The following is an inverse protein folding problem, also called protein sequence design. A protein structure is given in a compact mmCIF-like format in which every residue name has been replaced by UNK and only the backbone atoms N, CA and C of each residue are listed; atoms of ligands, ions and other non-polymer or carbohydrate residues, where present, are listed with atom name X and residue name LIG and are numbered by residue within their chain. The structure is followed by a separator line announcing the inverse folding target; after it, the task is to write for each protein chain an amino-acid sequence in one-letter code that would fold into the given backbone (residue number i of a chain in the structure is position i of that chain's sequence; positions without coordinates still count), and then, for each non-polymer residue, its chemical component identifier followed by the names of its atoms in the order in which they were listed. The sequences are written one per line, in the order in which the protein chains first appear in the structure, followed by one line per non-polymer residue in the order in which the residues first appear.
data_IF_057847634204
#
_entry.id   IF_057847634204
#
_cell.length_a   1.000
_cell.length_b   1.000
_cell.length_c   1.000
_cell.angle_alpha   90.00
_cell.angle_beta   90.00
_cell.angle_gamma   90.00
#
_symmetry.space_group_name_H-M   'P 1'
#
loop_
_entity.id
_entity.type
_entity.pdbx_description
1 polymer ?
#
# COMPACT_ATOMS: atom_id res chain seq x y z
N UNK A 1 -12.78 -18.77 10.36
CA UNK A 1 -11.62 -17.38 10.58
C UNK A 1 -11.83 -16.76 9.09
N UNK A 2 -12.12 -15.24 9.38
CA UNK A 2 -13.13 -14.67 8.34
C UNK A 2 -10.97 -14.25 7.70
N UNK A 3 -11.32 -14.40 6.10
CA UNK A 3 -9.57 -14.11 5.90
C UNK A 3 -9.81 -12.75 5.14
N UNK A 4 -9.31 -11.66 5.34
CA UNK A 4 -9.12 -10.63 4.16
C UNK A 4 -7.66 -10.95 3.48
N UNK A 5 -8.07 -10.89 2.33
CA UNK A 5 -5.77 -10.36 1.26
C UNK A 5 -6.32 -9.21 0.55
N UNK A 6 -5.15 -8.89 0.83
CA UNK A 6 -4.82 -7.74 -0.03
C UNK A 6 -3.52 -7.77 -0.73
N UNK A 7 -4.51 -7.43 -2.31
CA UNK A 7 -3.32 -7.37 -3.46
C UNK A 7 -2.40 -5.54 -3.63
N UNK A 8 -1.64 -5.30 -3.38
CA UNK A 8 -0.87 -4.26 -2.84
C UNK A 8 0.24 -3.83 -4.10
N UNK A 9 0.38 -2.41 -3.93
CA UNK A 9 1.20 -1.71 -4.83
C UNK A 9 2.72 -1.86 -4.32
N UNK A 10 3.59 -2.14 -4.44
CA UNK A 10 4.85 -1.74 -3.74
C UNK A 10 4.64 -0.44 -4.02
N UNK A 11 4.19 0.72 -4.62
CA UNK A 11 4.54 2.11 -4.17
C UNK A 11 3.65 2.36 -2.89
N UNK A 12 2.68 1.32 -2.29
CA UNK A 12 1.92 1.62 -1.22
C UNK A 12 2.24 1.00 0.04
N UNK A 13 4.01 0.46 0.04
CA UNK A 13 4.23 -0.41 1.16
C UNK A 13 4.21 0.74 2.66
N UNK A 14 4.20 1.99 2.43
CA UNK A 14 4.51 2.21 3.68
C UNK A 14 2.80 3.16 4.41
N UNK A 15 1.75 3.06 3.36
CA UNK A 15 0.70 3.05 3.61
C UNK A 15 -0.26 1.74 4.16
N UNK A 16 0.04 0.50 3.74
CA UNK A 16 -0.05 -0.60 3.92
C UNK A 16 0.71 -1.17 5.29
N UNK A 17 2.28 -0.77 5.65
CA UNK A 17 2.39 -1.19 6.81
C UNK A 17 1.70 -0.04 8.19
N UNK A 18 1.28 1.06 7.83
CA UNK A 18 0.84 1.97 8.83
C UNK A 18 -0.52 1.19 9.20
N UNK A 19 -1.49 0.85 8.39
CA UNK A 19 -2.33 0.72 8.56
C UNK A 19 -2.61 -1.31 9.15
N UNK A 20 -1.56 -1.48 8.60
CA UNK A 20 -1.26 -3.42 9.29
C UNK A 20 -1.03 -3.01 11.13
N UNK A 21 0.03 -2.65 11.38
CA UNK A 21 0.79 -2.03 12.31
C UNK A 21 -0.36 -1.52 13.50
N UNK A 22 -1.13 -1.01 13.07
CA UNK A 22 -2.71 -0.26 14.09
C UNK A 22 -3.31 -1.08 13.98
N UNK A 23 -3.51 -2.20 13.45
CA UNK A 23 -4.71 -3.19 13.49
C UNK A 23 -4.68 -4.03 14.91
N UNK A 24 -5.53 -3.92 15.65
CA UNK A 24 -5.21 -4.85 16.82
C UNK A 24 -6.16 -6.33 17.15
N UNK A 25 -6.87 -6.24 15.46
CA UNK A 25 -7.85 -7.72 15.55
C UNK A 25 -7.43 -8.83 14.65
N UNK A 26 -6.27 -7.93 14.02
CA UNK A 26 -5.11 -9.30 13.78
C UNK A 26 -4.51 -9.88 14.01
N UNK A 27 -5.42 -11.91 13.89
CA UNK A 27 -5.05 -12.52 14.53
C UNK A 27 -3.35 -13.62 14.10
N UNK A 28 -3.40 -13.49 12.74
CA UNK A 28 -1.98 -13.41 11.87
C UNK A 28 -2.11 -12.91 10.81
N UNK A 29 -1.32 -12.24 10.55
CA UNK A 29 -0.41 -11.82 8.85
C UNK A 29 0.04 -12.96 8.40
N UNK A 30 -0.19 -12.84 7.11
CA UNK A 30 0.57 -14.08 6.10
C UNK A 30 1.11 -12.95 4.90
N UNK A 31 2.55 -12.93 4.64
CA UNK A 31 3.03 -12.11 3.25
C UNK A 31 3.58 -13.33 2.30
N UNK A 32 2.76 -13.07 1.49
CA UNK A 32 3.05 -14.12 0.14
C UNK A 32 4.91 -14.12 -0.20
N UNK A 33 5.67 -14.74 -0.23
CA UNK A 33 6.30 -14.99 -0.88
C UNK A 33 7.05 -14.28 -2.02
N UNK A 34 7.92 -13.20 -2.10
CA UNK A 34 8.69 -12.84 -3.43
C UNK A 34 9.91 -11.87 -3.50
N UNK A 35 10.02 -11.58 -4.55
CA UNK A 35 11.69 -10.95 -4.32
C UNK A 35 11.50 -9.36 -3.40
N UNK A 36 10.38 -9.22 -3.42
CA UNK A 36 10.10 -7.79 -3.29
C UNK A 36 9.84 -7.58 -1.65
N UNK A 37 9.61 -8.44 -0.75
CA UNK A 37 8.89 -7.92 0.41
C UNK A 37 10.25 -7.88 1.41
N UNK A 38 11.63 -7.71 1.17
CA UNK A 38 12.33 -7.54 2.30
C UNK A 38 12.41 -6.26 2.98
N UNK A 39 11.99 -4.99 2.41
CA UNK A 39 11.28 -3.81 3.05
C UNK A 39 10.36 -3.55 3.61
N UNK A 40 9.55 -3.96 3.12
CA UNK A 40 8.19 -4.49 3.68
C UNK A 40 8.03 -5.05 5.44
N UNK A 41 9.16 -6.26 4.97
CA UNK A 41 9.01 -7.05 6.21
C UNK A 41 10.04 -6.21 7.12
N UNK A 42 11.35 -5.57 7.01
CA UNK A 42 11.48 -4.70 7.45
C UNK A 42 10.83 -3.90 8.55
N UNK A 43 9.77 -3.08 7.79
CA UNK A 43 8.87 -2.24 8.46
C UNK A 43 7.97 -2.51 9.24
N UNK A 44 7.60 -3.36 9.20
CA UNK A 44 6.59 -4.43 9.87
C UNK A 44 7.00 -4.90 11.01
N UNK A 45 8.25 -5.16 11.07
CA UNK A 45 9.24 -5.64 12.16
C UNK A 45 9.52 -4.82 13.35
N UNK A 46 10.21 -3.24 12.66
CA UNK A 46 10.18 -2.25 13.27
C UNK A 46 8.81 -1.92 14.08
N UNK A 47 7.69 -2.25 13.33
CA UNK A 47 6.29 -1.80 14.19
C UNK A 47 6.01 -2.65 15.14
N UNK A 48 6.84 -3.82 15.57
CA UNK A 48 6.41 -5.45 15.98
C UNK A 48 5.50 -6.30 15.60
N UNK A 49 5.48 -6.30 14.64
CA UNK A 49 4.44 -6.99 13.70
C UNK A 49 5.27 -8.03 12.57
N UNK A 50 5.45 -9.17 13.08
CA UNK A 50 6.17 -10.43 12.59
C UNK A 50 5.23 -11.07 12.04
N UNK A 51 4.97 -11.15 10.45
CA UNK A 51 4.57 -11.89 9.72
C UNK A 51 5.15 -12.90 9.56
N UNK A 52 4.31 -14.43 9.11
CA UNK A 52 4.53 -15.45 8.50
C UNK A 52 4.47 -15.09 6.98
N UNK A 53 5.78 -15.53 6.20
CA UNK A 53 6.11 -15.52 5.14
C UNK A 53 6.19 -17.09 4.60
N UNK A 54 5.34 -17.39 3.18
CA UNK A 54 4.76 -18.44 2.66
C UNK A 54 4.43 -18.50 1.07
N UNK A 55 5.12 -18.82 0.20
CA UNK A 55 4.48 -19.26 -0.98
C UNK A 55 3.07 -19.08 -0.96
N UNK A 56 2.39 -18.53 -2.06
CA UNK A 56 1.26 -18.46 -2.15
C UNK A 56 -0.11 -19.16 -2.39
N UNK A 57 0.70 -20.84 -2.81
CA UNK A 57 -0.04 -22.08 -3.14
C UNK A 57 0.47 -22.72 -2.14
N UNK A 58 0.31 -22.58 -0.66
CA UNK A 58 0.67 -22.77 0.66
C UNK A 58 -0.05 -22.18 1.67
N UNK A 59 -0.71 -20.96 1.58
CA UNK A 59 -1.25 -19.99 2.16
C UNK A 59 -2.57 -21.05 2.44
N UNK A 60 -3.76 -21.86 1.75
CA UNK A 60 -4.68 -22.75 2.37
C UNK A 60 -4.27 -23.21 3.59
N UNK A 61 -3.01 -24.05 2.82
CA UNK A 61 -2.54 -25.09 4.52
C UNK A 61 -2.19 -24.32 5.69
N UNK A 62 -2.40 -23.22 5.86
CA UNK A 62 -1.65 -22.33 7.01
C UNK A 62 -2.84 -21.93 7.62
N UNK A 63 -4.07 -21.67 6.98
CA UNK A 63 -5.42 -20.93 7.53
C UNK A 63 -6.24 -21.91 8.13
N UNK A 64 -5.65 -23.01 7.27
CA UNK A 64 -6.62 -24.57 7.95
C UNK A 64 -6.35 -24.98 9.37
N UNK A 65 -4.92 -25.17 9.02
CA UNK A 65 -4.06 -25.51 10.11
C UNK A 65 -4.44 -24.60 11.55
N UNK A 66 -4.82 -24.20 11.82
CA UNK A 66 -5.36 -23.07 12.74
C UNK A 66 -4.30 -22.89 14.10
N UNK A 67 -3.52 -22.49 14.41
CA UNK A 67 -2.55 -22.15 15.85
C UNK A 67 -2.56 -21.13 16.51
N UNK A 68 -2.49 -22.08 17.83
CA UNK A 68 -3.28 -21.33 19.28
C UNK A 68 -1.50 -20.57 19.66
N UNK A 69 -1.94 -19.31 20.41
CA UNK A 69 -0.64 -18.32 20.39
C UNK A 69 0.04 -18.45 21.57
N UNK A 70 1.69 -18.49 21.24
CA UNK A 70 2.71 -18.06 21.64
C UNK A 70 2.97 -16.35 22.52
N UNK A 71 1.88 -15.89 21.97
CA UNK A 71 1.15 -14.25 21.77
C UNK A 71 1.35 -13.60 23.54
N UNK A 72 2.38 -14.20 24.15
CA UNK A 72 2.39 -13.74 25.50
C UNK A 72 3.69 -13.61 26.16
N UNK A 73 4.09 -12.28 25.24
CA UNK A 73 5.68 -11.70 26.54
C UNK A 73 6.12 -10.24 26.18
N UNK A 74 5.62 -9.70 24.86
CA UNK A 74 6.19 -8.00 24.23
C UNK A 74 5.04 -6.85 24.39
N UNK A 75 4.26 -7.12 25.56
CA UNK A 75 3.01 -5.90 25.54
C UNK A 75 3.46 -5.47 27.37
N UNK A 76 4.84 -5.87 27.97
CA UNK A 76 5.39 -5.08 28.90
C UNK A 76 6.26 -4.07 28.50
N UNK A 77 7.04 -4.09 27.48
CA UNK A 77 8.26 -3.49 27.03
C UNK A 77 7.82 -2.04 26.73
N UNK A 78 6.90 -1.68 25.96
CA UNK A 78 6.85 -0.87 25.09
C UNK A 78 5.96 0.32 26.13
N UNK A 79 5.70 -0.04 27.05
CA UNK A 79 5.37 0.99 28.05
C UNK A 79 5.82 2.21 28.70
N UNK A 80 7.56 2.45 27.82
CA UNK A 80 8.09 3.55 28.25
C UNK A 80 8.31 4.78 27.17
N UNK A 81 7.55 4.71 25.96
CA UNK A 81 7.49 6.22 25.10
C UNK A 81 6.30 6.71 25.70
N UNK A 82 6.85 7.83 26.71
CA UNK A 82 5.69 8.62 27.17
C UNK A 82 5.25 9.48 26.57
N UNK A 83 4.95 9.45 24.77
CA UNK A 83 4.17 10.57 24.23
C UNK A 83 3.01 10.27 23.75
N UNK A 84 2.11 8.91 24.20
CA UNK A 84 1.20 8.55 23.48
C UNK A 84 0.01 8.27 24.47
N UNK A 85 0.33 9.16 25.69
CA UNK A 85 -1.11 9.56 26.82
C UNK A 85 -1.82 10.35 26.54
N UNK A 86 -2.60 10.12 25.75
CA UNK A 86 -4.06 10.64 25.35
C UNK A 86 -5.07 10.14 24.53
N UNK A 87 -5.22 8.91 24.55
CA UNK A 87 -6.15 8.19 23.74
C UNK A 87 -6.44 6.72 24.16
N UNK A 88 -5.67 6.17 25.21
CA UNK A 88 -5.57 4.87 25.78
C UNK A 88 -6.34 4.39 26.55
N UNK A 89 -7.70 5.11 27.02
CA UNK A 89 -8.77 4.45 28.19
C UNK A 89 -9.77 4.05 27.80
N UNK A 90 -10.29 3.24 26.27
CA UNK A 90 -11.52 3.04 26.63
C UNK A 90 -11.34 1.54 25.86
N UNK A 91 -10.47 0.74 25.59
CA UNK A 91 -10.31 -0.57 24.27
C UNK A 91 -10.01 -2.05 25.44
N UNK A 92 -10.69 -2.31 26.73
CA UNK A 92 -10.02 -3.65 26.70
C UNK A 92 -11.89 -3.93 26.98
N UNK A 93 -12.93 -3.68 26.24
CA UNK A 93 -14.16 -4.16 26.81
C UNK A 93 -14.97 -4.64 25.15
N UNK A 94 -13.87 -5.41 24.63
CA UNK A 94 -14.69 -6.29 23.52
C UNK A 94 -14.29 -7.38 22.66
N UNK A 95 -13.95 -8.46 23.05
CA UNK A 95 -14.27 -10.13 22.78
C UNK A 95 -14.46 -9.61 20.97
N UNK A 96 -13.46 -8.93 20.11
CA UNK A 96 -13.95 -8.30 18.80
C UNK A 96 -13.35 -10.10 18.08
N UNK A 97 -14.31 -9.99 17.18
CA UNK A 97 -14.11 -10.84 15.81
C UNK A 97 -12.69 -11.00 15.42
N UNK A 98 -11.66 -12.02 15.55
CA UNK A 98 -10.22 -11.82 14.67
C UNK A 98 -10.53 -11.84 13.53
N UNK A 99 -9.52 -11.22 12.49
CA UNK A 99 -9.17 -11.56 11.43
C UNK A 99 -8.05 -11.97 10.89
N UNK A 100 -7.62 -13.38 9.98
CA UNK A 100 -6.35 -13.28 8.93
C UNK A 100 -6.22 -12.08 7.86
N UNK A 101 -5.11 -12.14 7.93
CA UNK A 101 -4.57 -11.08 6.81
C UNK A 101 -3.31 -11.81 5.99
N UNK A 102 -3.50 -11.63 4.99
CA UNK A 102 -2.67 -12.05 3.60
C UNK A 102 -2.70 -11.36 2.79
N UNK A 103 -1.48 -10.76 2.82
CA UNK A 103 -0.78 -9.96 2.03
C UNK A 103 -0.39 -10.28 0.52
N UNK A 104 -0.31 -10.23 -0.51
CA UNK A 104 0.48 -9.95 -1.63
C UNK A 104 0.95 -8.79 -2.33
N UNK A 105 2.26 -8.48 -1.62
CA UNK A 105 3.05 -7.46 -2.58
C UNK A 105 3.78 -7.60 -3.38
N UNK A 106 2.69 -6.80 -5.10
CA UNK A 106 3.15 -7.28 -5.77
C UNK A 106 4.11 -5.95 -6.64
N UNK A 107 5.13 -6.68 -7.53
CA UNK A 107 6.20 -6.10 -7.73
C UNK A 107 6.46 -4.16 -8.32
N UNK A 108 7.37 -3.79 -7.85
CA UNK A 108 7.34 -2.07 -7.95
C UNK A 108 7.27 -1.74 -9.52
N UNK A 109 6.39 -0.24 -9.91
CA UNK A 109 6.48 -0.40 -11.23
C UNK A 109 5.81 -1.05 -12.42
N UNK A 110 5.32 -2.01 -11.59
CA UNK A 110 4.23 -2.70 -12.92
C UNK A 110 3.38 -1.58 -13.86
N UNK A 111 3.15 -0.70 -13.23
CA UNK A 111 2.30 0.37 -14.05
C UNK A 111 2.88 0.96 -15.47
N UNK A 112 4.35 0.59 -15.64
CA UNK A 112 5.15 0.91 -16.62
C UNK A 112 4.55 0.01 -18.34
N UNK A 113 4.22 -0.99 -17.68
CA UNK A 113 3.74 -1.89 -18.60
C UNK A 113 2.33 -2.34 -18.59
N UNK A 114 1.22 -1.76 -18.69
CA UNK A 114 -0.62 -1.81 -18.28
C UNK A 114 -0.97 -3.09 -18.44
N UNK A 115 -0.36 -3.95 -19.82
CA UNK A 115 -0.67 -4.89 -20.10
C UNK A 115 -0.41 -6.08 -19.42
N UNK A 116 0.83 -6.25 -18.46
CA UNK A 116 2.16 -6.61 -17.46
C UNK A 116 0.77 -6.45 -16.03
N UNK A 117 0.53 -5.21 -15.69
CA UNK A 117 0.01 -5.15 -14.42
C UNK A 117 -1.17 -5.77 -14.61
N UNK A 118 -2.47 -5.70 -15.43
CA UNK A 118 -3.77 -6.14 -15.41
C UNK A 118 -3.70 -7.84 -15.06
N UNK A 119 -2.53 -8.36 -16.02
CA UNK A 119 -2.46 -9.86 -16.21
C UNK A 119 -2.07 -10.12 -14.64
N UNK A 120 -1.04 -9.36 -13.93
CA UNK A 120 -0.73 -10.14 -12.50
C UNK A 120 -1.51 -9.84 -11.71
N UNK A 121 -2.17 -8.55 -11.58
CA UNK A 121 -3.44 -8.55 -10.49
C UNK A 121 -4.40 -8.84 -10.97
N UNK A 122 -4.78 -9.76 -11.74
CA UNK A 122 -6.29 -10.63 -12.27
C UNK A 122 -5.45 -11.61 -12.11
N UNK A 123 -4.77 -12.26 -12.30
CA UNK A 123 -4.20 -13.90 -11.67
C UNK A 123 -4.02 -14.29 -10.42
N UNK A 124 -3.59 -12.98 -9.78
CA UNK A 124 -3.53 -12.83 -8.31
C UNK A 124 -5.15 -12.75 -7.71
N UNK A 125 -5.97 -12.33 -8.35
CA UNK A 125 -7.61 -12.47 -8.09
C UNK A 125 -7.83 -13.57 -7.72
N UNK A 126 -7.94 -14.10 -8.77
CA UNK A 126 -8.18 -15.48 -9.09
C UNK A 126 -7.73 -16.58 -8.04
N UNK A 127 -6.25 -16.78 -7.74
CA UNK A 127 -6.20 -17.40 -7.04
C UNK A 127 -5.99 -16.89 -5.30
N UNK A 128 -5.87 -15.88 -4.98
CA UNK A 128 -5.87 -15.73 -3.56
C UNK A 128 -7.82 -15.50 -3.42
N UNK A 129 -8.74 -15.65 -4.41
CA UNK A 129 -10.25 -15.73 -4.42
C UNK A 129 -10.90 -16.62 -3.44
N UNK A 130 -9.74 -18.21 -4.18
CA UNK A 130 -9.96 -19.16 -3.50
C UNK A 130 -10.16 -19.56 -1.82
N UNK A 131 -9.62 -18.78 -1.45
CA UNK A 131 -9.17 -18.93 0.14
C UNK A 131 -9.68 -17.56 0.90
N UNK A 132 -10.49 -16.73 0.20
CA UNK A 132 -10.42 -15.44 0.88
C UNK A 132 -12.32 -15.34 1.00
N UNK A 133 -12.23 -14.40 2.37
CA UNK A 133 -13.76 -14.18 2.51
C UNK A 133 -14.08 -12.43 1.78
N UNK A 134 -12.59 -11.84 1.21
CA UNK A 134 -12.94 -10.55 0.66
C UNK A 134 -11.23 -10.07 0.05
N UNK A 135 -11.21 -9.59 -0.72
CA UNK A 135 -10.39 -9.45 -1.58
C UNK A 135 -10.13 -7.44 -1.30
N UNK A 136 -8.93 -7.13 -0.77
CA UNK A 136 -8.78 -5.54 -0.90
C UNK A 136 -7.44 -5.37 -1.92
N UNK A 137 -7.73 -4.65 -2.82
CA UNK A 137 -7.20 -4.05 -4.22
C UNK A 137 -6.48 -2.94 -3.54
N UNK A 138 -5.44 -3.22 -3.34
CA UNK A 138 -4.70 -1.95 -2.36
C UNK A 138 -3.23 -1.32 -4.10
N UNK A 139 -4.48 -0.70 -5.10
CA UNK A 139 -4.06 -0.44 -5.98
C UNK A 139 -5.14 0.48 -6.36
N UNK A 140 -4.85 1.67 -7.10
CA UNK A 140 -5.63 2.75 -7.52
C UNK A 140 -6.01 2.01 -9.00
N UNK A 141 -6.61 2.63 -10.22
CA UNK A 141 -7.26 2.32 -11.51
C UNK A 141 -6.08 2.09 -12.86
N UNK A 142 -5.14 2.81 -12.17
CA UNK A 142 -3.71 3.01 -12.45
C UNK A 142 -3.72 3.04 -14.84
N UNK A 143 -4.41 4.47 -15.01
CA UNK A 143 -4.59 4.27 -16.34
C UNK A 143 -5.90 3.38 -17.03
N UNK A 144 -7.53 3.46 -15.97
CA UNK A 144 -8.24 3.16 -15.90
C UNK A 144 -7.91 1.48 -16.28
N UNK A 145 -7.11 0.56 -16.46
CA UNK A 145 -7.08 -0.79 -16.33
C UNK A 145 -7.11 -1.26 -16.01
N UNK A 146 -7.34 -1.36 -14.57
CA UNK A 146 -7.71 -1.95 -13.22
C UNK A 146 -9.31 -1.55 -12.92
N UNK A 147 -10.13 -0.63 -13.86
CA UNK A 147 -11.24 0.09 -13.51
C UNK A 147 -12.33 -1.34 -13.87
N UNK A 148 -12.04 -1.81 -14.68
CA UNK A 148 -12.53 -3.24 -14.99
C UNK A 148 -13.08 -4.44 -14.23
N UNK A 149 -12.04 -4.35 -12.85
CA UNK A 149 -11.89 -5.13 -12.04
C UNK A 149 -13.49 -5.52 -11.14
N UNK A 150 -14.18 -5.19 -10.73
CA UNK A 150 -15.69 -5.38 -10.39
C UNK A 150 -16.57 -6.46 -10.96
N UNK A 151 -16.72 -5.19 -12.87
CA UNK A 151 -17.15 -6.19 -13.51
C UNK A 151 -16.68 -7.39 -13.67
N UNK A 152 -15.38 -7.29 -14.50
CA UNK A 152 -15.18 -8.85 -14.78
C UNK A 152 -14.85 -9.77 -13.78
N UNK A 153 -15.07 -9.74 -12.75
CA UNK A 153 -15.22 -10.68 -11.45
C UNK A 153 -16.21 -10.94 -10.86
N UNK A 154 -17.36 -10.00 -11.33
CA UNK A 154 -19.01 -10.10 -10.90
C UNK A 154 -19.48 -11.52 -10.30
N UNK A 155 -19.09 -12.81 -11.07
CA UNK A 155 -19.35 -14.25 -10.81
C UNK A 155 -18.47 -14.24 -9.92
N UNK A 156 -17.64 -13.98 -9.18
CA UNK A 156 -16.67 -14.31 -7.83
C UNK A 156 -18.11 -14.32 -6.57
N UNK A 157 -17.93 -15.08 -5.95
CA UNK A 157 -18.38 -15.36 -4.53
C UNK A 157 -17.40 -14.41 -3.60
N UNK A 158 -16.20 -14.28 -3.54
CA UNK A 158 -15.12 -13.29 -3.04
C UNK A 158 -15.18 -11.70 -3.23
N UNK A 159 -16.19 -11.25 -2.26
CA UNK A 159 -16.13 -9.73 -3.03
C UNK A 159 -14.92 -8.62 -3.25
N UNK A 160 -14.90 -7.51 -3.87
CA UNK A 160 -13.35 -7.34 -4.06
C UNK A 160 -13.84 -5.60 -3.45
N UNK A 161 -13.01 -5.35 -2.93
CA UNK A 161 -13.24 -3.77 -2.29
C UNK A 161 -11.99 -3.04 -2.97
N UNK A 162 -11.83 -1.80 -2.70
CA UNK A 162 -11.06 -0.96 -3.73
C UNK A 162 -10.22 0.18 -2.52
N UNK A 163 -9.36 0.91 -3.20
CA UNK A 163 -9.08 2.63 -2.47
C UNK A 163 -9.84 2.95 -2.70
N UNK A 164 -11.00 3.85 -1.82
CA UNK A 164 -11.85 5.08 -2.29
C UNK A 164 -11.06 6.11 -1.29
N UNK A 165 -11.93 7.44 -2.18
CA UNK A 165 -11.22 8.52 -1.60
C UNK A 165 -12.73 9.37 -1.31
N UNK A 166 -12.71 10.28 -0.60
CA UNK A 166 -13.84 10.96 -0.01
C UNK A 166 -15.15 10.99 -0.46
N UNK A 167 -15.11 11.00 -1.95
CA UNK A 167 -16.15 10.67 -2.61
C UNK A 167 -17.05 9.40 -3.26
N UNK A 168 -15.88 8.76 -2.94
CA UNK A 168 -15.91 7.08 -2.62
C UNK A 168 -16.13 6.81 -4.03
N UNK A 169 -15.21 7.40 -5.19
CA UNK A 169 -14.77 6.79 -5.78
C UNK A 169 -13.78 6.15 -6.01
N UNK A 170 -13.30 5.50 -6.94
CA UNK A 170 -11.72 4.57 -6.88
C UNK A 170 -10.40 5.50 -7.09
N UNK A 171 -9.34 5.63 -6.58
CA UNK A 171 -8.45 6.57 -6.84
C UNK A 171 -7.38 6.45 -7.39
N UNK A 172 -7.16 7.32 -8.56
CA UNK A 172 -6.44 7.03 -9.74
C UNK A 172 -5.56 5.90 -10.06
N UNK A 173 -4.44 6.80 -8.80
CA UNK A 173 -3.33 5.97 -9.21
C UNK A 173 -2.79 5.32 -7.36
N UNK A 174 -1.49 5.10 -7.02
CA UNK A 174 -0.74 5.26 -5.82
C UNK A 174 -0.26 6.97 -5.17
N UNK A 175 -0.52 7.85 -6.28
CA UNK A 175 -0.04 9.21 -6.18
C UNK A 175 -1.22 10.01 -5.35
N UNK A 176 -2.37 9.43 -6.39
CA UNK A 176 -3.55 10.28 -5.75
C UNK A 176 -3.52 9.63 -4.28
N UNK A 177 -3.65 8.13 -3.86
CA UNK A 177 -4.32 7.82 -2.89
C UNK A 177 -3.10 8.46 -1.70
N UNK A 178 -1.65 8.90 -2.12
CA UNK A 178 -0.77 9.54 -1.21
C UNK A 178 -0.90 10.93 -1.08
N UNK A 179 -1.54 11.65 -1.79
CA UNK A 179 -2.35 13.00 -1.87
C UNK A 179 -3.55 13.11 -1.24
N UNK A 180 -4.17 11.58 -0.81
CA UNK A 180 -5.92 12.01 0.11
C UNK A 180 -6.72 11.79 -0.87
N UNK A 181 -6.54 11.56 -2.58
CA UNK A 181 -8.22 11.06 -3.21
C UNK A 181 -7.50 12.05 -4.52
N UNK A 182 -8.50 12.13 -5.69
CA UNK A 182 -8.55 12.01 -6.70
C UNK A 182 -8.58 13.83 -6.86
N UNK A 183 -9.37 14.44 -5.85
CA UNK A 183 -9.88 16.10 -5.60
C UNK A 183 -8.01 16.78 -5.54
N UNK A 184 -7.41 15.95 -4.28
CA UNK A 184 -6.15 16.28 -3.87
C UNK A 184 -5.27 16.25 -4.95
N UNK A 185 -5.09 15.00 -5.53
CA UNK A 185 -4.35 14.55 -7.16
C UNK A 185 -4.55 16.17 -8.04
N UNK A 186 -5.43 16.13 -8.77
CA UNK A 186 -6.35 17.25 -9.04
C UNK A 186 -5.70 18.83 -8.85
N UNK A 187 -5.74 19.17 -7.55
CA UNK A 187 -5.70 20.22 -7.20
C UNK A 187 -4.05 20.30 -6.86
N UNK A 188 -3.54 19.70 -6.88
CA UNK A 188 -1.93 19.25 -6.55
C UNK A 188 -1.34 19.43 -8.14
N UNK A 189 -2.03 19.28 -9.45
CA UNK A 189 -1.47 19.29 -10.67
C UNK A 189 -1.46 20.83 -11.32
N UNK A 190 -2.91 21.16 -10.55
CA UNK A 190 -3.51 22.80 -11.07
C UNK A 190 -2.23 23.36 -10.34
N UNK A 191 -1.68 23.37 -8.95
CA UNK A 191 -0.46 24.00 -8.33
C UNK A 191 0.21 23.78 -8.84
N UNK A 192 0.80 23.44 -9.45
CA UNK A 192 2.01 23.10 -10.35
C UNK A 192 2.02 23.94 -12.13
N UNK A 193 1.00 24.44 -12.45
CA UNK A 193 0.28 25.36 -13.54
C UNK A 193 0.86 24.60 -14.87
N UNK A 194 0.64 23.44 -14.72
CA UNK A 194 1.09 22.72 -16.24
C UNK A 194 2.90 22.52 -16.18
N UNK A 195 3.05 23.17 -15.53
CA UNK A 195 5.17 22.04 -15.33
C UNK A 195 5.32 21.00 -14.96
N UNK A 196 6.40 20.57 -15.75
CA UNK A 196 6.34 18.91 -15.71
C UNK A 196 6.71 18.40 -14.21
N UNK A 197 5.63 17.61 -13.67
CA UNK A 197 6.16 17.68 -12.30
C UNK A 197 5.98 15.92 -12.11
N UNK A 198 7.25 15.72 -11.46
CA UNK A 198 7.32 14.32 -10.88
C UNK A 198 7.13 14.07 -9.07
N UNK A 199 6.25 13.40 -8.85
CA UNK A 199 5.45 13.12 -7.81
C UNK A 199 6.23 12.39 -6.75
N UNK A 200 6.91 12.39 -5.70
CA UNK A 200 7.99 11.76 -5.04
C UNK A 200 6.91 11.07 -3.64
N UNK A 201 6.73 10.01 -3.43
CA UNK A 201 6.53 9.42 -1.94
C UNK A 201 7.88 8.47 -1.56
N UNK A 202 7.95 8.23 -0.07
CA UNK A 202 8.98 7.69 0.38
C UNK A 202 9.12 6.33 -0.03
N UNK A 203 8.40 5.89 -1.29
CA UNK A 203 8.42 4.40 -1.89
C UNK A 203 9.25 4.82 -2.92
N UNK A 204 8.85 6.34 -3.56
CA UNK A 204 9.37 6.29 -5.40
C UNK A 204 10.55 6.96 -4.80
N UNK A 205 11.15 7.95 -3.70
CA UNK A 205 12.51 8.46 -3.87
C UNK A 205 13.38 7.28 -3.34
N UNK A 206 13.30 6.37 -2.32
CA UNK A 206 14.01 5.44 -2.23
C UNK A 206 14.67 4.53 -3.66
N UNK A 207 13.25 4.16 -4.68
CA UNK A 207 13.35 3.69 -5.09
C UNK A 207 13.66 3.95 -6.57
N UNK A 208 14.12 5.26 -7.15
CA UNK A 208 14.14 6.00 -8.58
C UNK A 208 15.16 5.29 -9.45
N UNK A 209 16.68 5.16 -8.48
CA UNK A 209 17.81 3.99 -8.81
C UNK A 209 16.97 2.89 -9.64
N UNK A 210 16.34 1.99 -8.94
CA UNK A 210 15.92 0.88 -9.39
C UNK A 210 15.37 1.06 -10.30
N UNK A 211 13.92 1.65 -10.65
CA UNK A 211 12.79 1.41 -11.45
C UNK A 211 13.69 2.49 -12.62
N UNK A 212 15.11 3.00 -12.50
CA UNK A 212 15.37 3.25 -13.93
C UNK A 212 16.17 2.24 -14.33
N UNK A 213 16.98 1.44 -13.53
CA UNK A 213 17.66 0.37 -14.28
C UNK A 213 17.01 -0.79 -14.64
N UNK A 214 15.59 -1.10 -14.24
CA UNK A 214 14.35 -2.26 -14.43
C UNK A 214 13.92 -2.03 -15.33
N UNK A 215 13.58 -0.78 -15.84
CA UNK A 215 12.33 -0.10 -16.85
C UNK A 215 13.72 -0.68 -18.89
N UNK A 216 14.78 -1.19 -17.93
CA UNK A 216 15.46 -1.30 -19.10
C UNK A 216 15.40 -0.25 -20.58
N UNK A 217 14.89 0.64 -20.40
CA UNK A 217 14.39 1.69 -21.71
C UNK A 217 14.65 3.04 -21.71
N UNK A 218 14.74 3.52 -22.64
CA UNK A 218 14.93 5.14 -22.78
C UNK A 218 14.29 6.16 -22.34
N UNK A 219 13.15 5.04 -22.48
CA UNK A 219 11.50 5.82 -22.01
C UNK A 219 11.12 7.23 -21.12
N UNK A 220 11.39 6.27 -20.40
CA UNK A 220 11.19 7.00 -18.68
C UNK A 220 12.26 7.91 -18.30
N UNK A 221 13.51 7.75 -18.66
CA UNK A 221 14.84 8.68 -18.76
C UNK A 221 14.50 10.17 -19.78
N UNK A 222 14.16 9.70 -21.20
CA UNK A 222 14.36 10.62 -22.28
C UNK A 222 13.33 11.18 -22.36
N UNK A 223 11.67 10.85 -21.82
CA UNK A 223 10.85 11.37 -21.86
C UNK A 223 10.40 12.28 -20.83
N UNK A 224 10.69 12.17 -19.66
CA UNK A 224 9.97 12.54 -18.67
C UNK A 224 11.61 13.22 -17.95
N UNK A 225 12.08 12.34 -16.94
CA UNK A 225 13.43 12.56 -16.13
C UNK A 225 14.16 13.46 -16.48
N UNK A 226 14.70 13.31 -18.22
CA UNK A 226 15.92 14.32 -18.73
C UNK A 226 15.34 15.24 -19.67
N UNK A 227 13.83 14.97 -19.52
CA UNK A 227 13.32 16.14 -20.47
C UNK A 227 13.31 17.84 -19.49
N UNK A 228 13.62 18.92 -19.86
CA UNK A 228 14.01 20.29 -19.41
C UNK A 228 12.13 20.62 -19.27
N UNK A 229 11.28 20.20 -19.67
CA UNK A 229 9.70 20.42 -19.33
C UNK A 229 9.32 19.94 -18.03
N UNK A 230 9.98 18.46 -17.43
CA UNK A 230 10.31 18.40 -16.24
C UNK A 230 11.20 18.82 -15.37
N UNK A 231 10.46 20.12 -14.27
CA UNK A 231 10.97 20.83 -13.81
C UNK A 231 10.88 20.72 -12.10
N UNK A 232 10.19 20.17 -12.00
CA UNK A 232 9.76 19.89 -10.27
C UNK A 232 9.35 18.84 -9.88
N UNK A 233 10.17 18.56 -9.03
CA UNK A 233 10.18 17.51 -8.06
C UNK A 233 9.13 17.71 -6.81
N UNK A 234 8.07 17.17 -6.35
CA UNK A 234 6.94 17.52 -5.68
C UNK A 234 7.20 16.43 -4.17
N UNK A 235 7.65 16.74 -3.39
CA UNK A 235 7.99 15.96 -2.23
C UNK A 235 6.40 15.63 -1.82
N UNK A 236 5.83 14.29 -1.49
CA UNK A 236 4.42 14.38 -0.87
C UNK A 236 4.73 13.67 0.34
N UNK A 237 4.11 14.35 1.51
CA UNK A 237 4.89 14.36 3.02
C UNK A 237 3.40 13.88 3.69
N UNK A 238 3.40 12.38 3.99
CA UNK A 238 1.87 11.96 4.11
C UNK A 238 2.01 11.88 5.55
N UNK A 239 3.39 12.13 6.50
CA UNK A 239 3.58 12.15 7.69
C UNK A 239 4.11 10.80 8.33
N UNK A 240 3.89 9.35 7.29
CA UNK A 240 4.59 8.55 7.63
C UNK A 240 6.61 8.58 7.60
N UNK A 241 7.00 8.24 8.92
CA UNK A 241 8.12 7.92 8.80
C UNK A 241 8.98 6.62 9.02
N UNK A 242 8.49 5.65 7.64
CA UNK A 242 9.16 4.86 7.55
C UNK A 242 10.76 4.49 6.54
N UNK A 243 11.08 6.03 6.26
CA UNK A 243 11.81 6.10 5.75
C UNK A 243 12.78 7.52 5.86
N UNK A 244 14.17 7.59 7.01
CA UNK A 244 15.00 7.76 7.68
C UNK A 244 15.48 8.73 6.63
N UNK A 245 15.83 8.62 5.13
CA UNK A 245 16.34 8.42 4.24
C UNK A 245 15.61 9.57 3.22
N UNK A 246 14.32 9.84 3.33
CA UNK A 246 13.29 10.40 2.42
C UNK A 246 13.81 11.78 1.75
N UNK A 247 14.31 12.36 2.94
CA UNK A 247 14.50 13.87 2.27
C UNK A 247 15.90 13.99 1.64
N UNK A 248 16.84 13.06 1.73
CA UNK A 248 18.02 13.16 1.12
C UNK A 248 17.41 12.55 -0.05
N UNK A 249 16.73 11.25 -0.14
CA UNK A 249 16.71 11.01 -1.33
C UNK A 249 16.10 11.42 -2.83
N UNK A 250 15.25 12.56 -1.87
CA UNK A 250 14.55 13.62 -2.69
C UNK A 250 15.57 14.53 -3.36
N UNK A 251 16.21 14.63 -2.31
CA UNK A 251 17.57 15.79 -2.83
C UNK A 251 18.69 15.25 -3.55
N UNK A 252 18.72 13.69 -3.58
CA UNK A 252 19.70 13.24 -4.56
C UNK A 252 18.90 12.83 -6.00
N UNK A 253 17.79 12.76 -5.70
CA UNK A 253 16.81 12.83 -6.97
C UNK A 253 16.62 14.26 -7.78
N UNK A 254 16.19 15.62 -7.53
CA UNK A 254 15.90 16.73 -7.96
C UNK A 254 17.68 16.96 -8.38
N UNK A 255 18.36 16.84 -7.85
CA UNK A 255 19.77 17.42 -8.16
C UNK A 255 20.73 16.18 -9.57
N UNK A 256 20.22 15.33 -9.57
CA UNK A 256 20.67 14.48 -10.13
C UNK A 256 19.63 14.76 -11.75
N UNK A 257 18.47 15.29 -11.66
CA UNK A 257 17.96 16.20 -12.65
C UNK A 257 17.31 16.68 -12.97
N UNK A 258 17.67 18.02 -12.17
CA UNK A 258 18.08 19.29 -12.46
C UNK A 258 16.75 20.00 -12.12
N UNK A 259 15.97 19.41 -10.91
CA UNK A 259 14.49 19.93 -10.61
C UNK A 259 14.72 20.91 -9.72
N UNK A 260 13.54 21.56 -9.37
CA UNK A 260 13.28 22.22 -7.73
C UNK A 260 12.19 21.79 -7.22
N UNK A 261 12.51 21.59 -6.27
CA UNK A 261 11.67 20.94 -5.14
C UNK A 261 10.81 21.56 -4.68
N UNK A 262 9.27 21.11 -4.56
CA UNK A 262 8.41 21.86 -3.82
C UNK A 262 7.55 20.77 -2.99
N UNK A 263 6.86 21.05 -1.56
CA UNK A 263 6.64 20.91 -0.66
C UNK A 263 4.95 20.07 -1.10
N UNK A 264 4.45 19.09 -0.88
CA UNK A 264 3.35 19.13 -0.88
C UNK A 264 2.97 18.21 0.93
N UNK A 265 1.27 18.66 1.05
CA UNK A 265 1.39 17.63 2.17
C UNK A 265 0.35 16.31 1.27
N UNK A 266 0.67 14.98 2.06
CA UNK A 266 0.03 14.09 1.63
C UNK A 266 -0.87 13.35 3.23
N UNK A 267 -1.46 12.12 2.63
CA UNK A 267 -2.49 11.90 3.57
C UNK A 267 -2.48 10.22 3.34
N UNK A 268 -2.56 9.81 4.68
CA UNK A 268 -2.73 8.06 4.49
C UNK A 268 -4.90 8.03 4.89
N UNK A 269 -5.13 8.81 4.63
CA UNK A 269 -6.59 8.85 4.72
C UNK A 269 -7.04 7.43 4.39
N UNK A 270 -6.69 7.50 2.78
CA UNK A 270 -7.40 7.03 1.81
C UNK A 270 -7.29 5.44 2.16
N UNK A 271 -5.93 5.58 2.46
CA UNK A 271 -5.70 3.72 2.98
C UNK A 271 -6.42 3.02 4.05
N UNK A 272 -6.58 4.48 5.50
CA UNK A 272 -6.96 3.72 6.88
C UNK A 272 -8.98 3.57 6.32
N UNK A 273 -9.08 4.20 5.80
CA UNK A 273 -10.45 4.45 5.52
C UNK A 273 -11.06 3.24 4.67
N UNK A 274 -10.06 3.00 3.59
CA UNK A 274 -10.14 1.53 2.52
C UNK A 274 -9.93 0.18 3.42
N UNK A 275 -9.45 0.42 4.15
CA UNK A 275 -8.73 -1.18 5.24
C UNK A 275 -9.70 -1.20 5.81
N UNK A 276 -10.11 -0.23 6.55
CA UNK A 276 -11.00 -0.40 7.76
C UNK A 276 -12.50 -0.57 6.91
N UNK A 277 -12.43 -0.41 6.16
CA UNK A 277 -13.87 -0.22 5.35
C UNK A 277 -14.07 -2.09 4.83
N UNK A 278 -12.87 -2.24 3.73
CA UNK A 278 -12.88 -3.80 3.43
C UNK A 278 -13.24 -4.68 4.89
N UNK A 279 -12.14 -5.12 6.11
CA UNK A 279 -11.96 -5.08 6.61
C UNK A 279 -13.32 -5.69 7.90
N UNK A 280 -13.81 -4.21 8.30
CA UNK A 280 -15.28 -4.22 8.70
C UNK A 280 -16.29 -5.66 7.57
N UNK A 281 -16.21 -4.91 6.45
CA UNK A 281 -17.26 -5.90 5.32
C UNK A 281 -17.43 -6.95 5.64
N UNK A 282 -15.58 -7.74 5.25
CA UNK A 282 -15.55 -9.56 5.52
C UNK A 282 -15.76 -9.40 7.27
N UNK A 283 -15.33 -8.77 8.34
CA UNK A 283 -16.48 -9.41 9.43
C UNK A 283 -17.86 -9.52 9.70
N UNK A 284 -18.55 -8.54 8.25
CA UNK A 284 -20.36 -8.71 8.51
C UNK A 284 -20.60 -10.28 8.13
N UNK A 285 -19.76 -10.75 7.29
CA UNK A 285 -19.90 -11.66 6.46
C UNK A 285 -19.98 -13.20 6.75
N UNK A 286 -19.59 -13.09 7.66
CA UNK A 286 -19.00 -14.50 8.98
C UNK A 286 -20.14 -14.42 10.01
#
# INVERSE_FOLDING_TARGET
MPVLSIIACGMLEDELVHVLIRDCEIRQLIVVENNNISGFLRKLRSGGLVPRVISLDRVPMLLETGFSPGFKKISKMLMHFHFFRKMNEKIESGAGIKIDVVINLLRLGLHVDLELLKSEVYKNVREMAKFSDGILIFYGTCGHVLGGLERDFADLECPLFFLKDSSGEIVEDCISAALGGNDAYAGAMLECRGKGTIYLTPMWASSWKMLEKESGNRDLNNRYLKNSRYCLAAKIDSGLLYDPYFDRNVEDFALTFGMKIINMSGSSEVAEKSYLAARKAVLRKT
#
